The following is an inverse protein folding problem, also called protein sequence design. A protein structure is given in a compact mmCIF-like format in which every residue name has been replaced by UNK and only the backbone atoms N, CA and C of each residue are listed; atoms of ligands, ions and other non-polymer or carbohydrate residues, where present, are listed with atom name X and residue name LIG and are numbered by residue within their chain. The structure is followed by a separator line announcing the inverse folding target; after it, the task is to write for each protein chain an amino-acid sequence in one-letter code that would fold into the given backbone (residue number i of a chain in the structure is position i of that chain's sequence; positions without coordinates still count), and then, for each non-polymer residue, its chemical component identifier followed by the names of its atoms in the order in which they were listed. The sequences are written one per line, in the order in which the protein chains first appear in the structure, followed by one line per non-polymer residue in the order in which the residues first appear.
data_IF_639405105720
#
_entry.id   IF_639405105720
#
_cell.length_a   1.000
_cell.length_b   1.000
_cell.length_c   1.000
_cell.angle_alpha   90.00
_cell.angle_beta   90.00
_cell.angle_gamma   90.00
#
_symmetry.space_group_name_H-M   'P 1'
#
loop_
_entity.id
_entity.type
_entity.pdbx_description
1 polymer ?
#
# COMPACT_ATOMS: atom_id res chain seq x y z
N UNK A 1 -1.72 12.30 -16.89
CA UNK A 1 -0.40 12.56 -16.73
C UNK A 1 -0.40 12.05 -15.48
N UNK A 2 0.19 11.48 -14.62
CA UNK A 2 0.30 10.28 -13.38
C UNK A 2 1.57 11.37 -12.55
N UNK A 3 1.91 11.61 -11.34
CA UNK A 3 2.50 11.67 -10.17
C UNK A 3 3.21 10.89 -9.16
N UNK A 4 4.05 10.00 -9.53
CA UNK A 4 4.75 9.14 -8.60
C UNK A 4 4.77 10.08 -6.95
N UNK A 5 4.21 9.65 -6.35
CA UNK A 5 4.32 10.81 -4.65
C UNK A 5 5.13 10.54 -3.84
N UNK A 6 5.71 9.00 -3.70
CA UNK A 6 7.29 9.11 -2.81
C UNK A 6 8.30 10.08 -3.83
N UNK A 7 9.13 9.33 -4.93
CA UNK A 7 10.11 10.43 -5.16
C UNK A 7 9.77 11.99 -5.11
N UNK A 8 8.33 12.27 -5.32
CA UNK A 8 7.65 13.91 -5.21
C UNK A 8 7.90 14.33 -3.89
N UNK A 9 8.08 13.29 -3.13
CA UNK A 9 8.11 13.94 -1.60
C UNK A 9 6.89 14.06 -1.26
N UNK A 10 5.68 13.77 -2.03
CA UNK A 10 4.04 14.17 -1.37
C UNK A 10 3.50 12.71 -0.45
N UNK A 11 2.56 13.53 0.07
CA UNK A 11 1.55 12.66 0.59
C UNK A 11 0.41 12.90 0.27
N UNK A 12 -0.66 12.30 -0.55
CA UNK A 12 -1.88 12.48 -0.97
C UNK A 12 -3.07 12.05 -0.46
N UNK A 13 -4.28 12.72 0.23
CA UNK A 13 -5.32 11.89 1.04
C UNK A 13 -6.39 12.09 -0.07
N UNK A 14 -6.56 10.69 -0.38
CA UNK A 14 -7.40 10.44 -1.63
C UNK A 14 -8.51 10.50 -1.18
N UNK A 15 -9.97 11.02 -1.15
CA UNK A 15 -11.36 10.51 -0.53
C UNK A 15 -12.20 10.11 -1.57
N UNK A 16 -12.85 9.47 -1.71
CA UNK A 16 -13.69 9.11 -1.98
C UNK A 16 -15.07 9.17 -2.17
N UNK A 17 -15.73 9.33 -3.10
CA UNK A 17 -17.60 9.55 -3.06
C UNK A 17 -18.15 8.56 -2.91
N UNK A 18 -17.88 7.32 -3.00
CA UNK A 18 -18.19 6.19 -3.63
C UNK A 18 -19.89 5.97 -2.80
N UNK A 19 -20.95 5.56 -3.50
CA UNK A 19 -22.15 5.43 -3.15
C UNK A 19 -21.96 4.07 -2.31
N UNK A 20 -21.44 3.74 -1.82
CA UNK A 20 -21.35 1.86 -1.49
C UNK A 20 -21.83 1.65 0.02
N UNK A 21 -22.23 0.36 0.29
CA UNK A 21 -22.71 -0.03 1.72
C UNK A 21 -21.77 0.40 2.38
N UNK A 22 -22.47 1.22 4.03
CA UNK A 22 -21.60 1.23 4.77
C UNK A 22 -21.28 0.42 5.17
N UNK A 23 -19.93 0.25 5.95
CA UNK A 23 -19.05 -1.06 6.61
C UNK A 23 -19.81 -1.03 8.17
N UNK A 24 -19.77 -1.92 8.84
CA UNK A 24 -19.76 -1.97 10.22
C UNK A 24 -18.62 -0.70 11.12
N UNK A 25 -19.27 -0.29 11.94
CA UNK A 25 -18.73 0.93 12.98
C UNK A 25 -17.24 0.87 13.32
N UNK A 26 -16.57 -0.37 13.76
CA UNK A 26 -15.59 -0.68 13.93
C UNK A 26 -14.47 -0.49 12.57
N UNK A 27 -15.07 -0.77 11.26
CA UNK A 27 -14.19 -0.12 10.25
C UNK A 27 -14.12 0.97 9.65
N UNK A 28 -14.95 1.79 10.04
CA UNK A 28 -15.26 3.59 9.74
C UNK A 28 -13.83 4.11 9.97
N UNK A 29 -12.97 3.83 10.88
CA UNK A 29 -12.02 4.41 11.37
C UNK A 29 -10.88 3.50 12.36
N UNK A 30 -10.51 3.23 11.51
CA UNK A 30 -9.47 1.65 11.51
C UNK A 30 -8.53 1.78 13.01
N UNK A 31 -8.89 1.30 14.28
CA UNK A 31 -7.68 1.51 15.24
C UNK A 31 -8.78 2.58 16.31
N UNK A 32 -10.04 2.98 16.19
CA UNK A 32 -10.41 4.16 16.61
C UNK A 32 -11.46 3.60 16.79
N UNK A 33 -11.95 2.90 18.03
CA UNK A 33 -13.73 2.46 18.55
C UNK A 33 -14.72 3.68 18.70
N UNK A 34 -15.58 3.23 17.50
CA UNK A 34 -16.76 4.75 17.72
C UNK A 34 -17.84 4.58 18.96
N UNK A 35 -17.83 5.23 19.98
CA UNK A 35 -19.33 5.18 20.96
C UNK A 35 -20.76 4.98 20.61
N UNK A 36 -21.33 3.64 20.86
CA UNK A 36 -22.65 3.88 20.17
C UNK A 36 -23.64 4.93 20.17
N UNK A 37 -22.84 5.95 21.12
CA UNK A 37 -24.08 7.30 21.48
C UNK A 37 -23.68 8.35 20.12
N UNK A 38 -22.72 8.43 19.56
CA UNK A 38 -22.43 8.72 17.73
C UNK A 38 -22.85 7.91 17.04
N UNK A 39 -24.63 9.12 16.90
CA UNK A 39 -24.64 8.79 15.67
C UNK A 39 -24.12 8.87 14.06
N UNK A 40 -24.41 7.98 13.47
CA UNK A 40 -23.66 7.89 12.29
C UNK A 40 -24.64 7.80 10.71
N UNK A 41 -25.91 8.72 11.75
CA UNK A 41 -27.35 9.02 10.30
C UNK A 41 -26.38 9.61 9.14
N UNK A 42 -26.91 9.40 7.99
CA UNK A 42 -26.08 10.11 7.45
C UNK A 42 -24.24 9.97 6.42
N UNK A 43 -23.83 9.34 7.53
CA UNK A 43 -22.62 9.08 6.75
C UNK A 43 -22.54 7.94 5.44
N UNK A 44 -22.34 8.43 4.78
CA UNK A 44 -22.41 8.03 3.22
C UNK A 44 -21.27 7.93 1.91
N UNK A 45 -20.05 8.70 2.44
CA UNK A 45 -18.50 9.11 2.19
C UNK A 45 -17.49 8.95 2.51
N UNK A 46 -16.22 9.12 1.47
CA UNK A 46 -15.56 9.49 2.23
C UNK A 46 -14.54 10.87 3.46
N UNK A 47 -15.76 11.43 2.94
CA UNK A 47 -15.44 13.06 3.03
C UNK A 47 -15.92 12.72 4.75
N UNK A 48 -17.37 12.30 4.68
CA UNK A 48 -17.99 12.43 6.43
C UNK A 48 -17.49 11.44 7.50
N UNK A 49 -16.32 9.93 6.92
CA UNK A 49 -15.11 9.94 7.70
C UNK A 49 -13.80 10.50 7.63
N UNK A 50 -14.05 11.25 7.38
CA UNK A 50 -12.83 12.58 7.12
C UNK A 50 -13.05 13.35 8.30
N UNK A 51 -14.18 14.03 8.63
CA UNK A 51 -14.83 14.94 8.79
C UNK A 51 -15.10 14.14 10.42
N UNK A 52 -15.83 13.26 10.11
CA UNK A 52 -15.34 12.44 11.47
C UNK A 52 -14.06 12.34 12.61
N UNK A 53 -13.46 11.74 11.63
CA UNK A 53 -11.83 11.88 12.30
C UNK A 53 -11.65 12.72 12.49
N UNK A 54 -11.28 14.00 12.12
CA UNK A 54 -10.91 15.30 12.31
C UNK A 54 -11.39 15.84 13.24
N UNK A 55 -12.82 15.67 13.37
CA UNK A 55 -13.65 15.73 14.89
C UNK A 55 -13.82 15.67 15.96
N UNK A 56 -12.97 14.28 15.57
CA UNK A 56 -12.41 12.85 16.60
C UNK A 56 -11.40 13.78 17.39
N UNK A 57 -10.51 14.90 16.66
CA UNK A 57 -8.85 14.95 17.01
C UNK A 57 -9.17 16.48 17.67
N UNK A 58 -10.33 17.11 17.50
CA UNK A 58 -10.34 18.67 17.29
C UNK A 58 -9.33 19.26 16.33
N UNK A 59 -9.38 18.79 14.96
CA UNK A 59 -9.07 19.31 14.00
C UNK A 59 -10.10 19.84 12.93
N UNK A 60 -8.99 20.71 11.92
CA UNK A 60 -10.37 20.91 10.59
C UNK A 60 -9.79 19.45 9.67
N UNK A 61 -11.02 18.77 8.60
CA UNK A 61 -10.91 18.38 7.83
C UNK A 61 -10.08 18.73 7.05
N UNK A 62 -8.99 17.75 6.45
CA UNK A 62 -8.01 17.95 5.08
C UNK A 62 -9.21 18.61 3.76
N UNK A 63 -10.59 18.10 3.85
CA UNK A 63 -11.30 18.22 2.54
C UNK A 63 -11.44 20.00 2.36
N UNK A 64 -11.21 20.62 3.47
CA UNK A 64 -11.57 22.03 3.87
C UNK A 64 -10.14 23.13 4.10
N UNK A 65 -9.32 22.16 3.95
CA UNK A 65 -7.94 22.95 4.50
C UNK A 65 -7.87 23.96 2.66
N UNK A 66 -7.40 24.89 2.75
CA UNK A 66 -7.77 25.86 1.64
C UNK A 66 -6.56 26.43 1.35
N UNK A 67 -5.58 26.03 2.38
CA UNK A 67 -3.87 26.57 2.41
C UNK A 67 -3.65 25.54 1.58
N UNK A 68 -3.69 23.95 1.00
CA UNK A 68 -2.96 23.19 0.94
C UNK A 68 -3.92 23.06 -0.54
N UNK A 69 -2.84 22.55 -1.74
CA UNK A 69 -3.43 22.39 -2.96
C UNK A 69 -4.35 21.08 -3.05
N UNK A 70 -5.87 21.11 -3.51
CA UNK A 70 -6.84 20.32 -3.75
C UNK A 70 -7.18 20.01 -4.92
N UNK A 71 -7.69 18.80 -5.62
CA UNK A 71 -8.05 18.68 -6.85
C UNK A 71 -9.39 17.77 -6.97
N UNK A 72 -10.64 18.40 -6.75
CA UNK A 72 -11.78 17.21 -7.44
C UNK A 72 -11.51 16.22 -8.62
N UNK A 73 -11.54 14.73 -8.26
CA UNK A 73 -11.49 13.90 -9.21
C UNK A 73 -12.61 14.11 -9.70
N UNK A 74 -13.03 12.82 -11.23
CA UNK A 74 -14.26 13.11 -12.36
C UNK A 74 -15.02 12.10 -10.96
N UNK A 75 -14.87 11.03 -10.63
CA UNK A 75 -15.65 10.18 -9.90
C UNK A 75 -16.37 11.23 -8.38
N UNK A 76 -16.23 12.57 -8.36
CA UNK A 76 -16.91 13.12 -7.01
C UNK A 76 -15.75 13.64 -5.98
N UNK A 77 -14.62 12.37 -6.05
CA UNK A 77 -13.72 12.64 -4.65
C UNK A 77 -12.60 13.96 -4.82
N UNK A 78 -11.73 13.71 -3.61
CA UNK A 78 -11.03 14.92 -3.49
C UNK A 78 -9.79 14.35 -3.35
N UNK A 79 -8.43 14.86 -3.74
CA UNK A 79 -7.73 14.58 -3.83
C UNK A 79 -6.86 15.64 -2.71
N UNK A 80 -6.48 15.73 -1.60
CA UNK A 80 -5.60 16.45 -0.18
C UNK A 80 -4.27 16.47 -0.77
N UNK A 81 -3.58 17.68 -1.38
CA UNK A 81 -1.82 16.81 -1.28
C UNK A 81 -1.28 17.60 -0.25
N UNK A 82 0.18 17.49 0.31
CA UNK A 82 1.04 17.84 1.02
C UNK A 82 2.10 17.61 0.85
N UNK A 83 2.89 18.43 1.15
CA UNK A 83 4.84 18.04 1.12
C UNK A 83 4.62 17.34 2.43
N UNK A 84 5.74 16.36 2.67
CA UNK A 84 6.13 15.41 3.73
C UNK A 84 7.30 16.42 4.29
N UNK A 85 7.35 16.80 5.29
CA UNK A 85 8.26 17.99 5.86
C UNK A 85 9.53 17.25 6.21
N UNK A 86 9.26 16.11 6.34
CA UNK A 86 10.78 15.10 7.05
C UNK A 86 10.98 14.22 5.90
N UNK A 87 12.22 14.40 5.37
CA UNK A 87 12.56 13.19 4.29
C UNK A 87 13.02 11.97 4.44
N UNK A 88 13.56 11.79 5.90
CA UNK A 88 13.73 10.49 6.58
C UNK A 88 12.98 9.75 7.20
N UNK A 89 11.51 10.28 7.25
CA UNK A 89 10.30 9.77 7.27
C UNK A 89 9.54 9.08 6.07
N UNK A 90 9.35 8.08 5.67
CA UNK A 90 8.26 7.73 4.32
C UNK A 90 7.28 6.92 4.62
N UNK A 91 6.35 7.43 4.01
CA UNK A 91 4.80 7.16 4.12
C UNK A 91 4.62 6.26 3.21
N UNK A 92 3.99 4.78 3.11
CA UNK A 92 3.50 4.15 2.15
C UNK A 92 2.13 4.46 1.95
N UNK A 93 1.75 4.00 0.71
CA UNK A 93 0.41 4.13 -0.24
C UNK A 93 -0.54 2.88 0.49
N UNK A 94 -2.02 3.55 0.98
CA UNK A 94 -2.68 2.56 0.89
C UNK A 94 -2.91 1.68 -0.25
N UNK A 95 -2.97 0.49 0.29
CA UNK A 95 -2.36 -1.22 -0.61
C UNK A 95 -3.45 -1.79 -0.13
N UNK A 96 -4.55 -2.50 -0.81
CA UNK A 96 -5.33 -3.17 -0.50
C UNK A 96 -6.59 -2.76 0.21
N UNK A 97 -7.92 -3.90 0.31
CA UNK A 97 -8.81 -3.58 1.63
C UNK A 97 -8.12 -4.22 2.76
N UNK A 98 -7.31 -4.24 3.57
CA UNK A 98 -6.95 -4.60 4.74
C UNK A 98 -7.28 -4.12 5.60
N UNK A 99 -7.92 -4.22 6.61
CA UNK A 99 -8.91 -3.41 7.52
C UNK A 99 -7.75 -2.58 7.91
N UNK A 100 -6.21 -2.08 8.06
CA UNK A 100 -5.68 -1.12 8.61
C UNK A 100 -4.70 -0.01 7.67
N UNK A 101 -5.15 -0.42 6.11
CA UNK A 101 -4.13 0.39 5.17
C UNK A 101 -5.01 1.58 4.77
N UNK A 102 -6.12 1.80 5.29
CA UNK A 102 -6.88 3.07 5.21
C UNK A 102 -6.82 4.36 6.18
N UNK A 103 -6.61 5.38 5.68
CA UNK A 103 -6.90 6.60 6.74
C UNK A 103 -8.31 6.34 7.23
N UNK A 104 -9.09 6.04 6.90
CA UNK A 104 -10.33 5.86 7.22
C UNK A 104 -11.15 5.15 5.99
N UNK A 105 -12.54 4.35 6.31
CA UNK A 105 -13.27 4.08 5.27
C UNK A 105 -13.71 5.11 3.96
N UNK A 106 -12.97 4.89 3.11
CA UNK A 106 -13.34 5.71 1.54
C UNK A 106 -12.11 6.81 1.91
N UNK A 107 -11.18 6.67 3.02
CA UNK A 107 -9.99 7.48 2.72
C UNK A 107 -8.65 6.91 2.99
N UNK A 108 -8.18 6.53 1.55
CA UNK A 108 -6.78 6.47 0.85
C UNK A 108 -5.66 7.60 1.05
N UNK A 109 -4.49 6.80 1.02
CA UNK A 109 -3.28 7.45 0.85
C UNK A 109 -2.33 7.18 0.26
N UNK A 110 -1.79 8.55 -0.86
CA UNK A 110 -1.08 8.25 -2.10
C UNK A 110 0.58 8.32 -1.38
N UNK A 111 1.30 7.62 -1.93
CA UNK A 111 2.78 8.35 -1.05
C UNK A 111 3.85 7.17 -1.74
N UNK A 112 4.62 6.58 -1.20
CA UNK A 112 5.59 5.86 -1.36
C UNK A 112 4.87 4.91 -2.07
N UNK A 113 5.48 4.06 -3.36
CA UNK A 113 4.93 3.16 -4.29
C UNK A 113 3.78 3.69 -4.52
N UNK A 114 3.10 4.60 -4.52
CA UNK A 114 1.86 4.98 -5.07
C UNK A 114 2.08 5.97 -6.10
N UNK A 115 1.09 6.59 -7.05
CA UNK A 115 0.96 7.81 -7.87
C UNK A 115 -0.49 8.19 -7.62
N UNK A 116 -0.34 9.61 -8.04
CA UNK A 116 -2.11 10.01 -8.29
C UNK A 116 -1.73 10.48 -9.79
N UNK A 117 -3.02 10.88 -10.16
CA UNK A 117 -3.02 11.88 -11.51
C UNK A 117 -3.31 13.27 -11.06
N UNK A 118 -2.15 14.08 -12.39
CA UNK A 118 -2.02 15.38 -11.87
C UNK A 118 -3.23 16.41 -12.04
N UNK A 119 -2.95 17.47 -11.58
CA UNK A 119 -4.08 18.88 -11.82
C UNK A 119 -4.24 18.76 -12.97
N UNK A 120 -5.07 19.07 -13.85
CA UNK A 120 -5.82 19.42 -15.11
C UNK A 120 -5.82 18.54 -15.89
N UNK A 121 -4.80 17.21 -15.20
CA UNK A 121 -5.17 16.10 -16.21
C UNK A 121 -6.69 15.97 -17.04
N UNK A 122 -6.68 15.76 -17.94
CA UNK A 122 -7.66 14.85 -18.43
C UNK A 122 -7.86 13.54 -19.30
N UNK A 123 -9.61 12.87 -18.85
CA UNK A 123 -9.44 11.40 -19.02
C UNK A 123 -10.43 11.16 -19.44
N UNK A 124 -10.70 10.18 -20.36
CA UNK A 124 -12.43 9.72 -20.34
C UNK A 124 -12.99 9.66 -19.36
N UNK A 125 -12.82 9.74 -18.12
CA UNK A 125 -14.07 10.01 -17.24
C UNK A 125 -14.15 10.90 -16.61
N UNK A 126 -13.52 12.13 -17.49
CA UNK A 126 -13.34 13.61 -17.09
C UNK A 126 -12.05 14.14 -16.71
N UNK A 127 -12.24 15.51 -16.13
CA UNK A 127 -10.86 16.16 -16.04
C UNK A 127 -11.03 16.24 -14.31
N UNK A 128 -9.64 16.48 -13.99
CA UNK A 128 -9.02 16.55 -12.46
C UNK A 128 -9.20 17.72 -12.12
N UNK A 129 -9.69 18.14 -11.76
CA UNK A 129 -9.94 20.26 -11.43
C UNK A 129 -9.23 20.88 -10.10
N UNK A 130 -8.77 21.82 -10.22
CA UNK A 130 -7.97 21.95 -8.94
C UNK A 130 -9.52 23.07 -8.33
N UNK A 131 -9.16 22.75 -7.10
CA UNK A 131 -10.02 23.44 -6.48
C UNK A 131 -9.33 25.06 -5.75
N UNK A 132 -10.53 25.77 -4.80
CA UNK A 132 -9.52 27.27 -4.38
C UNK A 132 -8.56 27.54 -5.32
N UNK A 133 -8.15 28.59 -4.13
CA UNK A 133 -6.52 29.56 -4.77
C UNK A 133 -5.14 28.92 -4.78
N UNK A 134 -4.95 28.11 -3.92
CA UNK A 134 -3.81 27.06 -3.46
C UNK A 134 -3.93 26.32 -4.57
N UNK A 135 -2.31 26.52 -4.63
CA UNK A 135 -1.45 25.50 -6.05
C UNK A 135 -0.44 25.02 -5.85
N UNK A 136 0.12 24.59 -4.64
CA UNK A 136 1.25 24.23 -4.37
C UNK A 136 0.77 23.23 -3.05
N UNK A 137 1.15 21.91 -2.86
CA UNK A 137 0.49 21.26 -1.72
C UNK A 137 1.73 22.32 -0.23
N UNK A 138 0.70 22.04 0.88
CA UNK A 138 1.42 22.84 2.52
C UNK A 138 2.08 21.75 2.82
N UNK A 139 2.59 22.20 3.91
CA UNK A 139 3.55 21.01 4.80
C UNK A 139 2.53 20.00 5.28
N UNK A 140 2.34 18.63 5.19
CA UNK A 140 1.78 18.00 5.79
C UNK A 140 1.64 18.18 7.85
N UNK A 141 0.39 17.90 7.74
CA UNK A 141 -0.02 18.85 9.44
C UNK A 141 0.42 17.41 9.96
N UNK A 142 0.67 18.08 11.48
CA UNK A 142 1.18 17.12 12.39
C UNK A 142 0.32 16.09 12.96
N UNK A 143 -0.64 16.53 13.47
CA UNK A 143 -1.79 15.83 13.40
C UNK A 143 -2.35 14.37 12.40
N UNK A 144 -2.32 14.98 11.07
CA UNK A 144 -2.30 14.06 10.13
C UNK A 144 -1.13 13.01 10.27
N UNK A 145 0.07 13.69 10.13
CA UNK A 145 0.93 12.43 10.78
C UNK A 145 1.44 11.52 11.79
N UNK A 146 0.53 12.08 13.32
CA UNK A 146 0.42 10.92 14.01
C UNK A 146 -1.10 10.17 13.77
N UNK A 147 -1.78 10.33 12.69
CA UNK A 147 -2.96 9.08 12.30
C UNK A 147 -2.33 8.27 11.34
N UNK A 148 -1.08 8.87 10.47
CA UNK A 148 -0.41 7.98 9.13
C UNK A 148 0.18 6.88 9.75
N UNK A 149 1.18 6.91 11.33
CA UNK A 149 1.19 6.53 12.32
C UNK A 149 0.38 5.43 12.64
N UNK A 150 -0.33 6.11 13.64
CA UNK A 150 -1.41 4.56 13.95
C UNK A 150 -2.05 4.02 13.11
N UNK A 151 -2.12 4.42 11.93
CA UNK A 151 -2.56 3.51 10.54
C UNK A 151 -1.42 2.96 9.78
N UNK A 152 -0.45 2.77 10.20
CA UNK A 152 0.90 2.04 10.02
C UNK A 152 1.41 2.05 8.44
N UNK A 153 1.14 3.46 8.23
CA UNK A 153 2.00 3.85 6.95
C UNK A 153 2.86 4.33 7.27
N UNK A 154 3.51 4.64 7.79
CA UNK A 154 5.10 5.26 8.28
C UNK A 154 6.01 3.78 8.20
N UNK A 155 6.39 4.08 7.12
CA UNK A 155 7.73 2.67 6.62
C UNK A 155 8.84 3.17 7.98
N UNK A 156 9.23 2.67 8.57
CA UNK A 156 10.09 2.04 9.99
C UNK A 156 11.07 1.89 9.27
N UNK A 157 11.91 2.31 9.16
CA UNK A 157 13.56 1.49 8.83
C UNK A 157 13.72 0.76 9.84
N UNK A 158 12.94 -0.22 10.30
CA UNK A 158 14.10 -0.98 11.34
C UNK A 158 15.42 -1.43 11.05
N UNK A 159 16.29 -0.57 11.53
CA UNK A 159 17.48 -0.67 11.71
C UNK A 159 17.76 -2.24 12.55
N UNK A 160 18.26 -3.26 11.33
CA UNK A 160 18.86 -4.57 11.81
C UNK A 160 19.95 -4.68 13.04
N UNK A 161 19.76 -3.64 14.09
CA UNK A 161 21.15 -3.62 14.80
C UNK A 161 20.85 -5.30 15.28
N UNK A 162 21.36 -6.34 14.48
CA UNK A 162 21.88 -7.66 14.63
C UNK A 162 22.36 -7.80 16.06
N UNK A 163 21.88 -8.44 16.83
CA UNK A 163 23.06 -8.80 18.08
C UNK A 163 24.13 -9.75 17.28
N UNK A 164 25.00 -9.20 17.32
CA UNK A 164 26.22 -9.96 16.67
C UNK A 164 26.60 -11.40 17.81
N UNK A 165 26.28 -12.52 17.53
CA UNK A 165 26.49 -13.63 17.63
C UNK A 165 27.29 -14.54 17.20
N UNK A 166 28.83 -15.03 18.16
CA UNK A 166 30.38 -15.21 17.00
C UNK A 166 30.38 -16.02 16.62
N UNK A 167 31.20 -16.29 15.77
CA UNK A 167 31.41 -17.00 14.11
C UNK A 167 31.96 -17.90 14.26
N UNK A 168 31.50 -19.22 13.95
CA UNK A 168 31.96 -20.38 13.54
C UNK A 168 32.19 -20.72 12.02
N UNK A 169 33.11 -20.85 11.40
CA UNK A 169 33.58 -20.92 10.38
C UNK A 169 32.89 -22.36 9.53
N UNK A 170 32.55 -22.13 8.73
CA UNK A 170 31.98 -23.32 7.58
C UNK A 170 32.62 -22.98 6.40
N UNK A 171 32.53 -24.26 5.17
CA UNK A 171 33.53 -23.92 4.23
C UNK A 171 32.60 -23.82 3.16
N UNK A 172 33.53 -23.25 2.17
CA UNK A 172 32.33 -22.37 1.14
C UNK A 172 32.60 -23.23 -0.12
N UNK A 173 31.02 -23.58 -0.69
CA UNK A 173 30.35 -23.99 -2.09
C UNK A 173 29.67 -22.51 -2.22
N UNK A 174 30.61 -22.17 -3.63
CA UNK A 174 30.00 -21.12 -4.41
C UNK A 174 29.39 -21.86 -5.72
N UNK A 175 28.15 -21.75 -5.03
CA UNK A 175 27.31 -22.27 -6.12
C UNK A 175 25.84 -22.28 -5.81
N UNK A 176 25.58 -22.76 -4.41
CA UNK A 176 24.34 -23.17 -3.88
C UNK A 176 23.54 -21.60 -2.95
N UNK A 177 24.90 -21.38 -2.60
CA UNK A 177 24.36 -20.17 -1.45
C UNK A 177 23.41 -19.13 -2.30
N UNK A 178 23.11 -18.69 -3.67
CA UNK A 178 22.97 -17.62 -4.03
C UNK A 178 21.18 -18.30 -4.12
N UNK A 179 21.11 -19.67 -4.95
CA UNK A 179 19.73 -19.79 -4.47
C UNK A 179 19.36 -20.09 -2.99
N UNK A 180 20.04 -20.78 -2.27
CA UNK A 180 19.54 -20.73 -0.66
C UNK A 180 18.91 -19.58 -0.27
N UNK A 181 19.67 -18.12 -0.80
CA UNK A 181 19.44 -17.29 -0.30
C UNK A 181 18.19 -16.65 -0.66
N UNK A 182 17.96 -16.38 -1.93
CA UNK A 182 16.49 -16.05 -2.84
C UNK A 182 15.70 -17.12 -2.19
N UNK A 183 15.52 -18.55 -2.06
CA UNK A 183 14.52 -19.37 -1.37
C UNK A 183 14.11 -18.81 -0.12
N UNK A 184 14.90 -18.60 0.76
CA UNK A 184 15.02 -18.04 2.10
C UNK A 184 13.87 -16.60 2.26
N UNK A 185 14.09 -15.98 1.47
CA UNK A 185 13.06 -14.88 0.91
C UNK A 185 11.45 -14.90 0.16
N UNK A 186 11.79 -15.92 -0.57
CA UNK A 186 10.44 -16.23 -1.31
C UNK A 186 9.77 -17.26 -0.52
N UNK A 187 10.48 -18.22 -0.38
CA UNK A 187 9.57 -19.08 1.13
C UNK A 187 8.71 -19.00 1.82
N UNK A 188 8.81 -17.70 2.82
CA UNK A 188 7.98 -17.15 3.75
C UNK A 188 6.64 -16.74 2.94
N UNK A 189 6.99 -15.84 2.18
CA UNK A 189 5.87 -14.87 1.13
C UNK A 189 5.13 -16.11 0.82
N UNK A 190 5.55 -17.42 0.25
CA UNK A 190 4.62 -18.45 -0.65
C UNK A 190 3.75 -19.53 0.93
N UNK A 191 4.62 -19.72 2.01
CA UNK A 191 4.10 -19.69 3.00
C UNK A 191 2.43 -19.08 3.41
N UNK A 192 2.81 -17.87 3.07
CA UNK A 192 1.42 -16.90 3.51
C UNK A 192 0.63 -17.36 2.73
N UNK A 193 0.86 -17.25 1.17
CA UNK A 193 0.00 -17.61 0.28
C UNK A 193 -1.01 -18.84 0.24
N UNK A 194 -0.24 -20.23 1.21
CA UNK A 194 -0.57 -21.27 1.33
C UNK A 194 -1.45 -20.97 2.54
N UNK A 195 -1.52 -19.96 3.65
CA UNK A 195 -2.23 -19.88 4.80
C UNK A 195 -3.32 -19.34 4.46
N UNK A 196 -3.97 -19.05 3.12
CA UNK A 196 -4.89 -18.31 2.44
C UNK A 196 -6.19 -19.42 2.47
N UNK A 197 -5.81 -20.40 2.21
CA UNK A 197 -6.31 -21.60 2.25
C UNK A 197 -7.56 -21.69 3.38
N UNK A 198 -6.88 -21.37 4.46
CA UNK A 198 -7.85 -21.61 5.75
C UNK A 198 -9.10 -21.07 5.68
N UNK A 199 -9.48 -19.92 4.86
CA UNK A 199 -10.58 -19.27 5.33
C UNK A 199 -11.10 -18.98 3.77
N UNK A 200 -12.06 -18.74 3.15
CA UNK A 200 -12.63 -18.10 1.56
C UNK A 200 -12.16 -16.64 1.13
N UNK A 201 -12.34 -16.22 2.69
CA UNK A 201 -12.55 -14.46 2.28
C UNK A 201 -11.74 -13.79 3.31
N UNK A 202 -11.65 -12.98 3.48
CA UNK A 202 -10.47 -11.66 4.24
C UNK A 202 -9.36 -12.14 4.63
N UNK A 203 -8.74 -13.15 4.13
CA UNK A 203 -7.47 -13.57 3.94
C UNK A 203 -5.80 -12.35 3.64
N UNK A 204 -6.61 -11.50 2.88
CA UNK A 204 -5.39 -10.77 1.92
C UNK A 204 -4.64 -11.74 0.64
N UNK A 205 -5.43 -12.88 0.19
CA UNK A 205 -4.70 -13.44 -0.68
C UNK A 205 -4.17 -12.98 -2.00
N UNK A 206 -4.75 -12.05 -3.01
CA UNK A 206 -3.90 -11.47 -4.04
C UNK A 206 -3.16 -10.42 -3.32
N UNK A 207 -3.27 -9.53 -2.30
CA UNK A 207 -2.10 -8.90 -2.07
C UNK A 207 -0.31 -9.69 -1.66
N UNK A 208 -0.55 -10.81 -0.81
CA UNK A 208 0.04 -11.33 -0.67
C UNK A 208 1.15 -12.47 -1.84
N UNK A 209 -0.13 -12.93 -2.69
CA UNK A 209 0.32 -13.35 -4.02
C UNK A 209 0.99 -12.67 -5.04
N UNK A 210 0.37 -11.03 -4.76
CA UNK A 210 1.19 -10.03 -5.61
C UNK A 210 2.53 -10.16 -5.08
N UNK A 211 2.90 -9.84 -3.78
CA UNK A 211 3.96 -9.77 -3.00
C UNK A 211 4.89 -10.69 -3.23
N UNK A 212 4.32 -11.70 -3.04
CA UNK A 212 5.22 -13.12 -3.72
C UNK A 212 5.74 -12.92 -4.86
N UNK A 213 5.07 -12.75 -5.92
CA UNK A 213 4.99 -12.40 -7.28
C UNK A 213 5.74 -11.44 -7.78
N UNK A 214 5.67 -10.61 -7.17
CA UNK A 214 7.04 -9.27 -7.76
C UNK A 214 7.97 -9.46 -6.80
N UNK A 215 8.14 -9.45 -5.30
CA UNK A 215 9.81 -10.08 -4.74
C UNK A 215 9.98 -10.94 -5.80
N UNK A 216 9.88 -12.21 -6.50
CA UNK A 216 10.13 -13.02 -7.11
C UNK A 216 10.84 -12.99 -8.78
N UNK A 217 9.78 -11.56 -8.89
CA UNK A 217 10.34 -10.65 -10.44
C UNK A 217 11.46 -10.03 -10.82
N UNK A 218 11.68 -9.50 -9.19
CA UNK A 218 12.92 -9.04 -8.75
C UNK A 218 14.23 -9.42 -9.09
N UNK A 219 13.62 -11.03 -7.95
CA UNK A 219 15.19 -12.13 -7.43
C UNK A 219 15.54 -12.91 -9.40
N UNK A 220 14.17 -13.00 -10.13
CA UNK A 220 14.75 -13.78 -11.46
C UNK A 220 15.34 -12.86 -11.98
N UNK A 221 15.36 -11.53 -12.19
CA UNK A 221 16.23 -10.07 -13.05
C UNK A 221 17.23 -9.89 -12.36
N UNK A 222 17.41 -10.42 -11.03
CA UNK A 222 18.93 -10.40 -10.53
C UNK A 222 19.87 -11.97 -10.71
N UNK A 223 19.12 -12.56 -11.69
CA UNK A 223 19.25 -13.72 -11.65
C UNK A 223 19.87 -15.35 -10.77
N UNK A 224 18.83 -15.10 -9.76
CA UNK A 224 18.64 -15.58 -8.26
C UNK A 224 17.55 -16.60 -8.37
N UNK A 225 16.74 -16.82 -9.43
CA UNK A 225 15.59 -17.75 -9.55
C UNK A 225 15.46 -17.38 -11.07
N UNK A 226 14.76 -18.73 -11.74
CA UNK A 226 14.16 -19.61 -12.75
C UNK A 226 13.12 -18.60 -12.66
N UNK A 227 12.76 -18.18 -13.96
CA UNK A 227 11.24 -17.47 -14.07
C UNK A 227 10.33 -18.52 -13.93
N UNK A 228 10.37 -19.09 -15.01
CA UNK A 228 9.63 -20.53 -14.78
C UNK A 228 8.93 -21.47 -14.11
N UNK A 229 10.10 -21.90 -12.90
CA UNK A 229 10.37 -22.52 -11.70
C UNK A 229 9.44 -21.89 -10.87
N UNK A 230 9.94 -20.39 -10.71
CA UNK A 230 8.93 -19.82 -9.85
C UNK A 230 7.85 -19.35 -9.96
N UNK A 231 7.37 -18.88 -11.58
CA UNK A 231 6.02 -18.70 -11.99
C UNK A 231 5.57 -19.91 -11.51
N UNK A 232 5.24 -21.43 -11.85
CA UNK A 232 5.05 -22.74 -11.76
C UNK A 232 4.53 -22.87 -10.24
N UNK A 233 5.64 -22.28 -9.03
CA UNK A 233 5.24 -22.48 -8.03
C UNK A 233 4.26 -21.60 -7.30
N UNK A 234 4.59 -20.72 -7.53
CA UNK A 234 3.00 -19.31 -7.70
C UNK A 234 1.94 -19.48 -7.99
N UNK A 235 1.75 -20.10 -9.30
CA UNK A 235 0.48 -20.48 -9.96
C UNK A 235 0.19 -21.83 -8.75
N UNK A 236 0.72 -22.61 -8.60
CA UNK A 236 -0.06 -23.95 -8.23
C UNK A 236 -0.13 -23.40 -6.35
N UNK A 237 0.80 -22.44 -5.85
CA UNK A 237 0.27 -22.33 -4.27
C UNK A 237 -1.24 -21.74 -4.28
N UNK A 238 -1.39 -20.35 -5.87
CA UNK A 238 -2.04 -19.40 -5.70
C UNK A 238 -3.56 -20.56 -6.03
N UNK A 239 -4.11 -21.50 -6.78
CA UNK A 239 -4.63 -22.10 -7.28
C UNK A 239 -4.76 -23.30 -5.62
N UNK A 240 -3.97 -23.63 -5.42
CA UNK A 240 -4.38 -24.37 -3.83
C UNK A 240 -5.19 -23.49 -2.91
N UNK A 241 -5.03 -22.39 -2.52
CA UNK A 241 -5.64 -21.45 -2.12
C UNK A 241 -6.65 -20.89 -2.17
N UNK A 242 -7.22 -20.76 -3.39
CA UNK A 242 -8.04 -20.14 -4.24
C UNK A 242 -8.20 -20.68 -5.84
N UNK A 243 -9.15 -22.42 -5.62
CA UNK A 243 -9.07 -23.35 -6.70
C UNK A 243 -10.54 -22.59 -7.54
N UNK A 244 -11.26 -21.75 -7.25
CA UNK A 244 -12.37 -21.02 -8.08
C UNK A 244 -11.73 -19.84 -8.92
N UNK A 245 -10.51 -19.64 -8.43
CA UNK A 245 -10.02 -18.43 -8.91
C UNK A 245 -8.93 -18.10 -9.98
N UNK A 246 -8.96 -19.36 -10.78
CA UNK A 246 -7.62 -19.36 -11.54
C UNK A 246 -6.80 -18.45 -12.57
N UNK A 247 -7.64 -18.23 -13.49
CA UNK A 247 -7.61 -17.16 -14.17
C UNK A 247 -6.78 -15.91 -13.87
N UNK A 248 -7.88 -15.81 -12.37
CA UNK A 248 -7.01 -14.35 -11.86
C UNK A 248 -5.79 -14.49 -11.02
N UNK A 249 -5.58 -15.65 -10.36
CA UNK A 249 -4.43 -15.99 -9.86
C UNK A 249 -3.70 -15.97 -10.61
N UNK A 250 -3.78 -16.65 -11.88
CA UNK A 250 -2.41 -16.89 -13.22
C UNK A 250 -2.22 -15.31 -13.80
N UNK A 251 -3.40 -14.12 -13.77
CA UNK A 251 -3.10 -12.61 -14.19
C UNK A 251 -2.47 -12.15 -12.98
N UNK A 252 -2.30 -12.49 -12.00
CA UNK A 252 -1.71 -11.58 -10.29
C UNK A 252 -0.29 -11.81 -10.34
N UNK A 253 0.10 -13.52 -10.72
CA UNK A 253 1.57 -13.61 -10.87
C UNK A 253 1.78 -13.34 -12.07
N UNK A 254 1.56 -13.08 -13.17
CA UNK A 254 2.08 -12.89 -14.24
C UNK A 254 2.57 -11.09 -14.81
N UNK A 255 1.14 -10.02 -13.90
CA UNK A 255 1.36 -9.03 -14.00
C UNK A 255 2.14 -8.51 -12.63
N UNK A 256 2.55 -8.86 -11.77
CA UNK A 256 3.55 -8.98 -10.58
C UNK A 256 4.52 -9.25 -10.67
N UNK A 257 4.85 -10.57 -11.81
CA UNK A 257 5.96 -10.86 -12.16
C UNK A 257 6.67 -10.28 -13.09
N UNK A 258 6.02 -9.72 -14.47
CA UNK A 258 6.48 -8.40 -15.20
C UNK A 258 6.83 -7.29 -14.41
N UNK A 259 6.58 -6.55 -13.20
CA UNK A 259 6.51 -5.65 -12.98
C UNK A 259 8.05 -5.41 -12.21
N UNK A 260 7.92 -6.53 -11.25
CA UNK A 260 9.02 -7.09 -10.34
C UNK A 260 10.19 -7.08 -11.47
N UNK A 261 10.72 -7.77 -12.19
CA UNK A 261 11.46 -7.90 -13.22
C UNK A 261 11.78 -6.72 -13.79
N UNK A 262 11.38 -5.58 -13.49
CA UNK A 262 12.03 -3.76 -14.51
C UNK A 262 12.68 -3.33 -12.57
N UNK A 263 12.63 -4.13 -11.69
CA UNK A 263 13.79 -3.89 -10.56
C UNK A 263 13.76 -5.08 -10.18
N UNK A 264 15.30 -5.64 -10.59
CA UNK A 264 16.28 -6.22 -9.75
C UNK A 264 16.49 -6.10 -8.48
N UNK A 265 16.12 -7.62 -7.98
CA UNK A 265 16.48 -7.34 -6.25
C UNK A 265 17.85 -8.65 -6.10
N UNK A 266 18.79 -7.57 -5.83
CA UNK A 266 20.23 -8.11 -5.63
C UNK A 266 20.62 -8.39 -4.14
N UNK A 267 20.77 -9.86 -3.46
CA UNK A 267 20.74 -10.39 -2.44
C UNK A 267 22.43 -9.73 -1.93
N UNK A 268 22.36 -9.39 -1.27
CA UNK A 268 23.46 -8.97 -0.63
C UNK A 268 25.04 -9.96 -0.45
N UNK A 269 25.96 -10.18 -1.57
CA UNK A 269 27.12 -10.76 -1.08
C UNK A 269 28.16 -9.37 -1.67
N UNK A 270 28.83 -9.42 -0.70
CA UNK A 270 29.84 -8.14 -0.70
C UNK A 270 30.78 -9.03 -1.90
N UNK A 271 31.16 -7.94 -2.80
CA UNK A 271 32.06 -7.51 -4.33
C UNK A 271 32.93 -9.45 -4.31
#
# INVERSE_FOLDING_TARGET
MGVACGPAGLVVVDIDAHQVQVPDRGQLLPGIPIPEQVQLDGLVSGFDTLALLAAYRGETSPAQDEHTLRVRTPSGGLHVWYRNPTPSVRYRCSTGSARHTALAWQVDIRAEGGYIVAPGTRTPKGVYRPEGSARRPAVLPEWLQRELRRTQHVIEHKSLVEPVAPAVPAPAHRGGRRAASADRLIDPLIALVAECAAAPEGTGFSEKLNRAAYTAGGLVAAGHLDQAAIRDRLVRVAHYARPWQQSRNEKIVDDALAVGSVRPLHLKGRP
#
